data_IF_730368468282
#
_entry.id   IF_730368468282
#
_cell.length_a   1.000
_cell.length_b   1.000
_cell.length_c   1.000
_cell.angle_alpha   90.00
_cell.angle_beta   90.00
_cell.angle_gamma   90.00
#
_symmetry.space_group_name_H-M   'P 1'
#
loop_
_entity.id
_entity.type
_entity.pdbx_description
1 polymer ?
#
# COMPACT_ATOMS: atom_id res chain seq x y z
N UNK A 1 9.00 18.66 -15.28
CA UNK A 1 7.72 17.80 -15.09
C UNK A 1 8.07 16.28 -15.63
N UNK A 2 8.23 16.00 -14.34
CA UNK A 2 8.63 14.26 -14.26
C UNK A 2 7.53 13.69 -14.29
N UNK A 3 6.34 13.13 -15.00
CA UNK A 3 5.68 12.49 -15.09
C UNK A 3 6.37 10.74 -14.83
N UNK A 4 6.25 10.72 -13.07
CA UNK A 4 6.57 9.28 -12.57
C UNK A 4 5.71 8.76 -12.98
N UNK A 5 5.14 8.22 -13.69
CA UNK A 5 4.48 6.98 -13.98
C UNK A 5 4.38 5.78 -12.87
N UNK A 6 3.60 6.53 -11.63
CA UNK A 6 3.17 5.43 -11.18
C UNK A 6 2.36 4.30 -10.72
N UNK A 7 2.78 3.22 -11.26
CA UNK A 7 2.53 2.09 -11.27
C UNK A 7 1.07 1.45 -10.58
N UNK A 8 0.30 2.11 -10.60
CA UNK A 8 -0.96 1.85 -9.45
C UNK A 8 -1.61 0.31 -9.49
N UNK A 9 -1.11 -0.91 -8.69
CA UNK A 9 -1.18 -2.31 -8.67
C UNK A 9 -2.31 -2.48 -7.22
N UNK A 10 -3.26 -3.57 -7.71
CA UNK A 10 -3.96 -3.79 -6.80
C UNK A 10 -3.58 -5.05 -5.53
N UNK A 11 -3.73 -5.19 -4.56
CA UNK A 11 -2.56 -6.00 -3.44
C UNK A 11 -3.67 -5.98 -2.21
N UNK A 12 -3.33 -7.43 -1.69
CA UNK A 12 -4.08 -7.44 -0.45
C UNK A 12 -2.99 -7.48 0.87
N UNK A 13 -3.73 -6.74 1.94
CA UNK A 13 -3.01 -6.82 3.23
C UNK A 13 -2.63 -8.00 3.50
N UNK A 14 -1.68 -8.33 3.93
CA UNK A 14 -1.26 -9.22 4.99
C UNK A 14 -1.00 -9.35 6.20
N UNK A 15 -0.30 -8.19 6.52
CA UNK A 15 -0.37 -8.01 7.96
C UNK A 15 0.01 -6.74 7.88
N UNK A 16 0.05 -6.06 9.34
CA UNK A 16 0.00 -4.49 9.89
C UNK A 16 1.46 -4.70 11.02
N UNK A 17 1.86 -3.49 10.47
CA UNK A 17 3.15 -3.28 11.01
C UNK A 17 3.28 -2.25 12.11
N UNK A 18 4.02 -2.02 13.40
CA UNK A 18 4.28 -0.78 13.62
C UNK A 18 4.49 0.26 12.90
N UNK A 19 4.29 1.69 13.12
CA UNK A 19 3.94 2.29 12.37
C UNK A 19 3.73 2.93 10.83
N UNK A 20 2.24 2.39 10.77
CA UNK A 20 1.72 2.41 10.01
C UNK A 20 2.10 2.28 8.90
N UNK A 21 2.88 1.18 8.93
CA UNK A 21 3.58 0.15 7.46
C UNK A 21 2.90 -1.10 7.30
N UNK A 22 2.22 -1.17 6.39
CA UNK A 22 1.36 -2.60 5.74
C UNK A 22 2.20 -3.83 5.03
N UNK A 23 2.12 -4.68 4.86
CA UNK A 23 2.78 -5.41 4.02
C UNK A 23 1.64 -6.11 3.12
N UNK A 24 1.94 -5.77 1.79
CA UNK A 24 0.63 -5.50 0.85
C UNK A 24 1.32 -6.99 -0.14
N UNK A 25 0.44 -8.05 -0.44
CA UNK A 25 1.13 -9.40 -1.08
C UNK A 25 0.38 -8.29 -2.95
N UNK A 26 0.91 -8.28 -3.75
CA UNK A 26 0.35 -7.80 -4.73
C UNK A 26 0.34 -8.92 -6.10
N UNK A 27 1.09 -9.99 -5.61
CA UNK A 27 1.24 -11.25 -6.80
C UNK A 27 1.84 -11.97 -5.72
N UNK A 28 1.17 -13.47 -6.44
CA UNK A 28 1.91 -14.74 -5.48
C UNK A 28 3.23 -14.28 -5.47
N UNK A 29 3.73 -14.60 -4.10
CA UNK A 29 5.27 -14.51 -4.03
C UNK A 29 5.95 -13.34 -3.74
N UNK A 30 5.41 -12.02 -4.28
CA UNK A 30 5.44 -10.30 -4.20
C UNK A 30 4.96 -10.04 -3.29
N UNK A 31 5.79 -10.07 -1.91
CA UNK A 31 5.01 -8.83 -0.83
C UNK A 31 6.02 -7.71 -0.99
N UNK A 32 5.44 -6.31 -0.62
CA UNK A 32 5.87 -5.27 -0.69
C UNK A 32 5.48 -4.50 0.41
N UNK A 33 6.34 -3.89 1.35
CA UNK A 33 5.73 -2.24 2.22
C UNK A 33 5.45 -1.38 1.97
N UNK A 34 4.31 -1.02 1.92
CA UNK A 34 3.46 0.09 1.98
C UNK A 34 3.51 0.46 2.90
N UNK A 35 3.17 2.53 2.98
CA UNK A 35 3.09 3.04 3.89
C UNK A 35 1.70 3.67 3.86
N UNK A 36 0.85 3.91 4.93
CA UNK A 36 -0.56 4.83 4.63
C UNK A 36 -0.08 6.06 4.19
N UNK A 37 -1.12 6.28 2.99
CA UNK A 37 -1.25 7.90 2.59
C UNK A 37 -1.57 8.55 3.74
N UNK A 38 -1.31 9.97 3.83
CA UNK A 38 -1.45 11.09 4.25
C UNK A 38 -2.74 11.63 4.13
N UNK A 39 -3.50 11.19 3.47
CA UNK A 39 -4.72 11.47 2.95
C UNK A 39 -6.07 10.37 4.18
N UNK A 40 -5.49 9.33 3.87
CA UNK A 40 -6.14 8.35 4.57
C UNK A 40 -6.14 8.42 6.29
N UNK A 41 -4.98 9.04 6.83
CA UNK A 41 -5.28 9.44 7.97
C UNK A 41 -5.76 10.59 8.17
N UNK A 42 -6.02 11.62 7.54
CA UNK A 42 -6.63 12.63 7.42
C UNK A 42 -8.31 12.19 7.62
N UNK A 43 -8.54 11.12 7.12
CA UNK A 43 -10.03 11.08 6.67
C UNK A 43 -10.20 9.05 7.74
N UNK A 44 -9.61 9.34 8.77
CA UNK A 44 -9.29 8.10 10.07
C UNK A 44 -9.34 6.99 8.98
N UNK A 45 -9.35 6.52 8.43
CA UNK A 45 -9.41 5.02 7.34
C UNK A 45 -8.43 4.24 8.22
N UNK A 46 -9.49 3.47 8.58
CA UNK A 46 -8.79 1.64 9.20
C UNK A 46 -8.12 1.20 8.72
N UNK A 47 -7.34 0.28 8.15
CA UNK A 47 -7.02 -0.78 7.66
C UNK A 47 -6.72 -2.21 8.09
N UNK A 48 -7.22 -3.12 7.89
CA UNK A 48 -7.31 -4.39 8.43
C UNK A 48 -6.81 -5.38 7.33
N UNK A 49 -5.76 -6.53 8.16
CA UNK A 49 -5.49 -7.32 7.37
C UNK A 49 -7.04 -8.30 7.04
N UNK A 50 -6.26 -8.50 5.54
CA UNK A 50 -7.34 -9.39 4.63
C UNK A 50 -7.95 -8.11 3.68
N UNK A 51 -8.01 -6.73 4.04
CA UNK A 51 -8.68 -5.64 2.72
C UNK A 51 -7.36 -5.55 1.56
N UNK A 52 -8.47 -4.98 0.73
CA UNK A 52 -7.65 -5.27 -0.51
C UNK A 52 -7.70 -3.41 -0.54
N UNK A 53 -6.14 -3.08 -1.43
CA UNK A 53 -5.84 -1.69 -1.45
C UNK A 53 -5.21 -1.59 -3.00
N UNK A 54 -5.67 -0.83 -2.98
CA UNK A 54 -4.21 -0.02 -4.47
C UNK A 54 -3.36 0.55 -3.98
N UNK A 55 -2.31 -0.22 -4.40
CA UNK A 55 -0.92 0.46 -3.70
C UNK A 55 -0.13 1.53 -5.15
N UNK A 56 0.31 2.14 -4.87
CA UNK A 56 1.40 2.74 -6.07
C UNK A 56 2.66 2.39 -5.41
N UNK A 57 3.07 1.88 -6.94
CA UNK A 57 4.59 1.68 -6.50
C UNK A 57 5.26 2.84 -7.75
N UNK A 58 6.03 3.68 -7.13
CA UNK A 58 7.07 4.15 -7.41
C UNK A 58 8.33 3.70 -7.97
N UNK A 59 8.81 3.86 -8.94
CA UNK A 59 10.18 3.00 -9.78
C UNK A 59 11.35 4.06 -9.37
N UNK A 60 11.60 3.48 -8.33
CA UNK A 60 12.78 3.76 -8.21
C UNK A 60 13.76 3.24 -7.30
#
# INVERSE_FOLDING_TARGET
MVKEDKIEVEGSILEALPNAMFRVEIAPGKVVLAHISGKMRMHYIKILPGDRVRVELSPY
#
